data_IF_732282730067
#
_entry.id   IF_732282730067
#
_cell.length_a   1.000
_cell.length_b   1.000
_cell.length_c   1.000
_cell.angle_alpha   90.00
_cell.angle_beta   90.00
_cell.angle_gamma   90.00
#
_symmetry.space_group_name_H-M   'P 1'
#
loop_
_entity.id
_entity.type
_entity.pdbx_description
1 polymer ?
#
# COMPACT_ATOMS: atom_id res chain seq x y z
N UNK A 1 28.57 24.39 21.41
CA UNK A 1 28.67 24.27 19.76
C UNK A 1 28.20 22.54 19.50
N UNK A 2 26.94 22.16 19.64
CA UNK A 2 26.47 20.66 19.51
C UNK A 2 25.48 20.83 17.91
N UNK A 3 26.25 20.40 16.63
CA UNK A 3 25.98 20.18 15.37
C UNK A 3 24.65 19.05 15.83
N UNK A 4 23.69 19.66 15.34
CA UNK A 4 21.65 19.01 15.66
C UNK A 4 21.62 17.91 14.81
N UNK A 5 21.86 16.42 14.79
CA UNK A 5 21.48 15.36 14.06
C UNK A 5 20.52 15.16 13.57
N UNK A 6 20.41 15.20 12.45
CA UNK A 6 18.87 14.82 11.67
C UNK A 6 19.29 13.57 11.11
N UNK A 7 20.67 13.19 10.86
CA UNK A 7 21.10 12.01 10.64
C UNK A 7 20.81 10.83 11.61
N UNK A 8 20.57 11.10 12.77
CA UNK A 8 20.59 10.22 13.97
C UNK A 8 19.18 9.36 13.95
N UNK A 9 17.68 9.80 13.21
CA UNK A 9 16.73 9.17 13.92
C UNK A 9 16.65 8.36 12.15
N UNK A 10 16.82 8.89 11.10
CA UNK A 10 16.84 7.65 10.01
C UNK A 10 16.53 6.68 10.11
N UNK A 11 15.99 5.64 9.59
CA UNK A 11 15.88 4.31 9.74
C UNK A 11 15.78 3.39 10.90
N UNK A 12 15.88 4.29 12.30
CA UNK A 12 15.30 4.05 13.47
C UNK A 12 13.71 3.75 13.83
N UNK A 13 13.68 3.36 15.07
CA UNK A 13 12.43 3.33 15.68
C UNK A 13 12.15 4.96 16.51
N UNK A 14 10.75 5.26 16.10
CA UNK A 14 10.84 6.71 17.09
C UNK A 14 9.28 6.81 17.43
N UNK A 15 8.99 7.50 18.83
CA UNK A 15 7.56 7.33 19.08
C UNK A 15 7.12 8.87 19.34
N UNK A 16 5.81 9.10 19.56
CA UNK A 16 4.66 10.13 19.73
C UNK A 16 5.73 11.19 20.94
N UNK A 17 6.37 12.50 20.82
CA UNK A 17 7.37 13.28 21.43
C UNK A 17 8.64 13.53 20.59
N UNK A 18 8.91 12.47 20.34
CA UNK A 18 10.40 12.73 19.82
C UNK A 18 10.29 14.00 18.82
N UNK A 19 11.06 14.87 18.88
CA UNK A 19 11.65 15.84 17.82
C UNK A 19 12.77 15.54 16.54
N UNK A 20 12.48 15.72 15.99
CA UNK A 20 12.97 15.06 14.71
C UNK A 20 14.55 15.77 14.11
N UNK A 21 13.51 17.18 13.71
CA UNK A 21 14.53 18.37 13.00
C UNK A 21 13.67 19.83 13.74
N UNK A 22 14.45 20.55 13.83
CA UNK A 22 14.87 21.83 13.96
C UNK A 22 15.41 22.82 13.36
N UNK A 23 14.14 23.58 12.79
CA UNK A 23 13.95 24.54 11.41
C UNK A 23 15.04 25.69 11.41
N UNK A 24 14.97 26.35 13.40
CA UNK A 24 15.70 27.31 13.21
C UNK A 24 17.34 27.21 13.02
N UNK A 25 17.82 25.80 12.58
CA UNK A 25 19.34 25.64 11.96
C UNK A 25 18.93 25.05 10.43
N UNK A 26 17.80 24.78 10.27
CA UNK A 26 17.89 25.08 8.76
C UNK A 26 17.58 26.28 7.80
N UNK A 27 18.24 27.13 7.32
CA UNK A 27 17.75 28.23 6.62
C UNK A 27 17.86 27.88 5.08
N UNK A 28 16.96 27.66 4.23
CA UNK A 28 16.95 27.80 2.92
C UNK A 28 16.28 26.43 2.60
N UNK A 29 16.37 25.27 3.29
CA UNK A 29 15.60 24.50 2.81
C UNK A 29 14.01 23.88 2.68
N UNK A 30 13.60 23.75 1.72
CA UNK A 30 12.03 23.11 2.04
C UNK A 30 11.56 21.97 2.14
N UNK A 31 11.16 21.44 3.02
CA UNK A 31 11.21 20.37 3.66
C UNK A 31 9.51 20.20 3.20
N UNK A 32 9.21 18.54 2.97
CA UNK A 32 7.83 17.69 2.75
C UNK A 32 7.83 16.68 3.73
N UNK A 33 7.08 17.31 4.53
CA UNK A 33 6.59 16.34 5.58
C UNK A 33 5.74 15.17 5.26
N UNK A 34 5.74 13.65 5.39
CA UNK A 34 4.26 12.98 5.24
C UNK A 34 3.40 12.56 6.36
N UNK A 35 3.38 11.59 6.21
CA UNK A 35 2.61 11.05 7.92
C UNK A 35 3.29 11.03 8.77
N UNK A 36 2.33 11.12 9.75
CA UNK A 36 3.17 10.62 11.08
C UNK A 36 4.14 11.75 11.89
N UNK A 37 4.49 12.54 11.06
CA UNK A 37 5.18 14.02 11.63
C UNK A 37 4.24 15.16 11.73
N UNK A 38 4.42 15.96 12.38
CA UNK A 38 3.54 17.36 12.76
C UNK A 38 4.58 18.43 13.07
N UNK A 39 4.16 19.56 12.26
CA UNK A 39 5.58 20.88 12.34
C UNK A 39 4.64 22.02 13.57
N UNK A 40 5.72 22.11 14.43
CA UNK A 40 5.35 23.15 15.53
C UNK A 40 6.31 24.22 16.07
N UNK A 41 5.97 25.54 15.10
CA UNK A 41 6.24 25.97 14.95
C UNK A 41 7.98 25.57 14.13
N UNK A 42 9.02 25.72 14.94
CA UNK A 42 10.50 25.24 14.54
C UNK A 42 10.62 23.83 15.05
N UNK A 43 10.02 23.22 15.67
CA UNK A 43 10.36 21.65 15.63
C UNK A 43 9.63 20.99 15.00
N UNK A 44 9.94 19.58 14.22
CA UNK A 44 9.20 18.88 13.66
C UNK A 44 8.73 17.71 15.15
N UNK A 45 8.12 17.34 15.13
CA UNK A 45 7.67 16.58 16.32
C UNK A 45 6.97 14.65 15.59
N UNK A 46 7.10 14.10 16.40
CA UNK A 46 6.81 12.98 15.90
C UNK A 46 5.41 12.73 16.59
N UNK A 47 4.13 12.31 15.66
CA UNK A 47 2.89 12.44 16.46
C UNK A 47 2.76 11.02 16.27
N UNK A 48 3.49 9.32 15.37
CA UNK A 48 2.63 8.57 15.31
C UNK A 48 4.30 7.26 15.36
N UNK A 49 4.05 6.65 16.49
CA UNK A 49 5.23 5.67 16.27
C UNK A 49 5.46 4.45 15.50
N UNK A 50 7.03 4.49 15.00
CA UNK A 50 7.50 3.75 13.56
C UNK A 50 8.60 3.98 13.23
N UNK A 51 9.25 3.78 11.90
CA UNK A 51 10.03 3.63 11.70
C UNK A 51 10.24 5.17 10.87
N UNK A 52 11.58 6.35 11.19
CA UNK A 52 11.54 7.34 10.53
C UNK A 52 11.88 7.29 8.74
N UNK A 53 11.38 7.49 7.94
CA UNK A 53 11.67 7.05 6.81
C UNK A 53 12.73 8.89 6.04
N UNK A 54 13.41 8.51 5.04
CA UNK A 54 13.38 9.86 4.45
C UNK A 54 13.57 9.31 2.72
N UNK A 55 13.52 10.14 1.88
CA UNK A 55 13.22 10.71 0.68
C UNK A 55 14.02 11.46 -0.26
N UNK A 56 15.20 11.37 -0.87
CA UNK A 56 15.99 12.70 -1.43
C UNK A 56 15.20 13.48 -2.58
N UNK A 57 14.67 15.08 -2.82
CA UNK A 57 15.82 15.74 -1.85
C UNK A 57 15.24 15.86 -0.22
N UNK A 58 14.26 16.16 0.27
CA UNK A 58 13.80 16.48 1.27
C UNK A 58 12.71 15.91 1.64
N UNK A 59 11.91 14.91 2.19
CA UNK A 59 10.92 14.13 2.27
C UNK A 59 10.98 12.82 3.36
N UNK A 60 10.27 13.77 4.56
CA UNK A 60 10.67 12.71 5.78
C UNK A 60 9.13 12.68 6.33
N UNK A 61 9.49 11.08 6.48
CA UNK A 61 7.69 10.58 7.23
C UNK A 61 7.79 9.44 7.34
N UNK A 62 6.89 9.15 9.07
CA UNK A 62 6.92 7.78 9.70
C UNK A 62 5.87 6.49 8.71
N UNK A 63 7.32 5.86 9.16
CA UNK A 63 6.61 4.46 8.37
C UNK A 63 5.85 3.56 9.17
N UNK A 64 4.73 3.43 9.89
CA UNK A 64 3.85 2.88 10.75
C UNK A 64 3.48 1.70 10.24
N UNK A 65 3.08 0.00 11.04
CA UNK A 65 1.83 -1.01 10.44
C UNK A 65 0.87 -0.66 11.38
N UNK A 66 -0.29 -0.60 10.10
CA UNK A 66 -1.78 -0.30 11.01
C UNK A 66 -2.25 -1.20 10.02
N UNK A 67 -3.43 -1.54 10.87
CA UNK A 67 -4.77 -2.32 10.33
C UNK A 67 -6.09 -1.05 9.40
N UNK A 68 -5.98 -0.19 9.84
CA UNK A 68 -6.53 0.97 8.98
C UNK A 68 -5.48 1.97 8.16
N UNK A 69 -5.93 1.35 7.27
CA UNK A 69 -5.60 2.34 5.68
C UNK A 69 -5.81 3.90 5.59
N UNK A 70 -5.00 4.15 5.63
CA UNK A 70 -5.12 5.90 5.72
C UNK A 70 -4.66 6.57 3.89
N UNK A 71 -5.67 7.10 3.41
CA UNK A 71 -5.30 7.03 1.46
C UNK A 71 -4.04 8.24 1.30
N UNK A 72 -3.29 7.84 0.75
CA UNK A 72 -2.05 8.55 0.46
C UNK A 72 -2.00 8.47 -1.28
N UNK A 73 -2.06 9.68 -1.78
CA UNK A 73 -1.95 10.08 -3.32
C UNK A 73 -0.61 9.39 -3.92
N UNK A 74 -1.65 8.23 -4.76
CA UNK A 74 -0.10 7.80 -5.34
C UNK A 74 -0.25 5.99 -5.42
N UNK A 75 -0.72 5.69 -4.18
CA UNK A 75 -1.09 4.50 -3.40
C UNK A 75 -1.95 3.51 -4.30
N UNK A 76 -1.11 2.28 -4.78
CA UNK A 76 -2.14 1.22 -5.70
C UNK A 76 -3.07 0.40 -4.27
N UNK A 77 -4.07 0.27 -4.59
CA UNK A 77 -4.84 -0.25 -3.93
C UNK A 77 -5.69 -1.29 -4.23
N UNK A 78 -6.15 -2.20 -3.52
CA UNK A 78 -7.58 -3.11 -3.67
C UNK A 78 -8.83 -2.92 -3.10
N UNK A 79 -9.86 -2.74 -3.93
CA UNK A 79 -11.34 -2.12 -3.59
C UNK A 79 -12.13 -3.11 -4.09
N UNK A 80 -12.93 -2.56 -2.99
CA UNK A 80 -14.13 -3.83 -3.36
C UNK A 80 -15.88 -2.30 -3.50
N UNK A 81 -16.50 -2.54 -4.63
CA UNK A 81 -17.38 -1.76 -5.35
C UNK A 81 -18.75 -2.12 -4.50
N UNK A 82 -19.29 -0.97 -3.58
CA UNK A 82 -20.70 -0.98 -2.63
C UNK A 82 -21.74 -0.37 -3.25
N UNK A 83 -21.62 0.39 -4.12
CA UNK A 83 -22.59 1.30 -4.85
C UNK A 83 -22.00 1.54 -6.13
N UNK A 84 -23.13 1.71 -7.07
CA UNK A 84 -22.71 2.54 -8.38
C UNK A 84 -23.63 3.75 -8.64
N UNK A 85 -23.24 4.48 -8.84
CA UNK A 85 -24.17 6.25 -9.73
C UNK A 85 -24.10 6.05 -11.02
N UNK A 86 -24.42 7.31 -11.49
CA UNK A 86 -24.70 7.53 -12.88
C UNK A 86 -23.32 7.62 -13.39
N UNK A 87 -22.53 9.10 -12.38
CA UNK A 87 -20.63 9.15 -12.73
C UNK A 87 -19.80 8.33 -11.91
N UNK A 88 -20.20 7.67 -11.12
CA UNK A 88 -19.08 7.14 -10.21
C UNK A 88 -19.24 6.30 -9.62
N UNK A 89 -18.76 5.22 -9.60
CA UNK A 89 -18.58 3.94 -8.73
C UNK A 89 -18.21 4.30 -6.79
N UNK A 90 -18.58 4.12 -5.94
CA UNK A 90 -18.74 4.21 -4.61
C UNK A 90 -17.71 2.40 -4.49
N UNK A 91 -16.52 2.81 -3.43
CA UNK A 91 -15.56 1.73 -3.68
C UNK A 91 -14.88 1.30 -2.29
N UNK A 92 -15.01 0.45 -1.63
CA UNK A 92 -14.49 0.66 0.01
C UNK A 92 -12.93 -0.07 -0.59
N UNK A 93 -12.28 0.55 0.32
CA UNK A 93 -10.67 0.75 0.35
C UNK A 93 -10.43 0.41 1.88
N UNK A 94 -11.16 0.11 2.82
CA UNK A 94 -10.34 -0.48 4.05
C UNK A 94 -10.03 0.55 4.66
N UNK A 95 -10.69 1.97 4.24
CA UNK A 95 -10.18 3.42 4.93
C UNK A 95 -10.81 4.28 5.80
N UNK A 96 -11.13 5.36 6.32
CA UNK A 96 -11.51 5.49 7.00
C UNK A 96 -13.29 6.29 6.32
N UNK A 97 -13.13 6.33 4.74
CA UNK A 97 -14.00 6.70 4.18
C UNK A 97 -13.84 6.11 2.58
N UNK A 98 -15.31 6.22 2.22
CA UNK A 98 -15.15 4.85 1.22
C UNK A 98 -14.79 5.68 -0.15
N UNK A 99 -14.30 5.42 -0.78
CA UNK A 99 -13.38 5.97 -2.05
C UNK A 99 -14.23 6.38 -3.40
N UNK A 100 -14.42 6.74 -4.17
CA UNK A 100 -15.19 7.24 -5.02
C UNK A 100 -14.27 7.04 -6.51
N UNK A 101 -14.80 6.54 -7.46
CA UNK A 101 -14.00 5.54 -8.85
C UNK A 101 -14.83 6.35 -9.69
N UNK A 102 -14.62 7.33 -10.32
CA UNK A 102 -15.02 8.47 -11.78
C UNK A 102 -15.17 6.90 -12.99
N UNK A 103 -16.67 6.64 -13.79
CA UNK A 103 -16.64 6.27 -14.58
C UNK A 103 -15.63 6.42 -16.05
N UNK A 104 -15.33 8.02 -16.14
CA UNK A 104 -14.25 8.38 -16.98
C UNK A 104 -12.96 8.00 -16.57
N UNK A 105 -12.58 7.63 -15.37
CA UNK A 105 -11.00 6.75 -14.84
C UNK A 105 -10.88 5.76 -14.91
N UNK A 106 -10.93 5.03 -16.65
CA UNK A 106 -10.81 3.87 -17.45
C UNK A 106 -9.70 3.81 -18.52
N UNK A 107 -8.62 3.64 -19.21
CA UNK A 107 -8.47 3.67 -20.29
C UNK A 107 -9.65 3.48 -21.43
N UNK A 108 -10.24 4.48 -22.29
CA UNK A 108 -10.81 4.74 -23.29
C UNK A 108 -12.46 4.98 -22.73
N UNK A 109 -12.11 5.02 -21.37
CA UNK A 109 -13.96 5.90 -20.56
C UNK A 109 -14.27 6.66 -21.41
N UNK A 110 -15.40 6.43 -21.90
CA UNK A 110 -16.28 7.60 -22.44
C UNK A 110 -17.67 7.32 -21.80
N UNK A 111 -18.52 8.54 -22.14
CA UNK A 111 -20.01 8.61 -22.09
C UNK A 111 -20.65 7.25 -22.57
N UNK A 112 -20.73 6.81 -23.54
CA UNK A 112 -20.91 5.64 -24.35
C UNK A 112 -20.44 4.16 -24.25
N UNK A 113 -19.02 4.25 -23.47
CA UNK A 113 -18.42 2.93 -23.26
C UNK A 113 -18.15 3.34 -21.77
N UNK A 114 -19.00 3.09 -20.65
CA UNK A 114 -19.46 2.93 -19.58
C UNK A 114 -19.13 1.81 -18.64
N UNK A 115 -17.83 1.13 -17.95
CA UNK A 115 -17.69 -0.16 -17.76
C UNK A 115 -18.86 -0.07 -16.96
N UNK A 116 -19.06 -1.68 -16.52
CA UNK A 116 -20.18 -1.96 -15.82
C UNK A 116 -19.52 -2.78 -14.25
N UNK A 117 -19.43 -2.67 -13.54
CA UNK A 117 -18.98 -3.12 -12.62
C UNK A 117 -19.84 -2.93 -11.23
N UNK A 118 -20.50 -4.05 -11.10
CA UNK A 118 -21.62 -4.86 -10.28
C UNK A 118 -20.78 -4.64 -8.32
N UNK A 119 -21.74 -4.53 -7.59
CA UNK A 119 -21.51 -4.77 -6.05
C UNK A 119 -20.77 -6.00 -6.38
N UNK A 120 -19.83 -5.68 -4.93
CA UNK A 120 -19.12 -6.78 -4.64
C UNK A 120 -17.29 -7.21 -5.77
N UNK A 121 -17.56 -6.66 -6.77
CA UNK A 121 -16.75 -6.41 -7.71
C UNK A 121 -14.84 -6.03 -7.48
N UNK A 122 -14.09 -7.18 -6.98
CA UNK A 122 -13.06 -6.30 -6.91
C UNK A 122 -12.07 -5.49 -7.66
N UNK A 123 -11.42 -4.28 -7.55
CA UNK A 123 -10.82 -3.47 -8.11
C UNK A 123 -9.38 -3.49 -7.61
N UNK A 124 -8.09 -3.27 -8.48
CA UNK A 124 -7.39 -2.58 -8.01
C UNK A 124 -7.24 -1.63 -9.02
N UNK A 125 -6.78 0.06 -8.72
CA UNK A 125 -6.67 1.30 -8.65
C UNK A 125 -6.31 2.10 -7.43
N UNK A 126 -5.78 3.05 -8.46
CA UNK A 126 -4.53 4.03 -7.44
C UNK A 126 -5.47 5.25 -7.18
N UNK A 127 -4.96 5.51 -6.24
CA UNK A 127 -5.32 7.25 -5.34
C UNK A 127 -4.94 8.22 -6.05
N UNK A 128 -5.54 8.79 -6.57
CA UNK A 128 -5.33 10.10 -7.74
C UNK A 128 -5.63 11.06 -6.22
N UNK A 129 -6.35 11.49 -6.13
CA UNK A 129 -6.58 12.51 -4.28
C UNK A 129 -7.04 12.25 -3.48
N UNK A 130 -6.85 12.46 -2.16
CA UNK A 130 -6.82 11.99 -1.38
C UNK A 130 -6.58 13.42 -0.24
N UNK A 131 -7.73 13.95 0.24
CA UNK A 131 -7.88 15.23 0.63
C UNK A 131 -8.42 14.99 1.99
N UNK A 132 -7.90 16.13 3.07
CA UNK A 132 -8.99 15.49 4.02
C UNK A 132 -9.75 16.21 4.08
N UNK A 133 -10.61 15.03 4.74
CA UNK A 133 -12.25 15.52 4.87
C UNK A 133 -13.08 15.63 3.67
N UNK A 134 -12.29 14.74 2.66
CA UNK A 134 -13.06 15.01 1.38
C UNK A 134 -12.64 13.26 1.22
N UNK A 135 -13.64 12.59 -0.02
CA UNK A 135 -13.62 11.16 -0.03
C UNK A 135 -12.65 11.10 -0.92
N UNK A 136 -12.31 9.47 -1.23
CA UNK A 136 -10.26 9.86 -1.74
C UNK A 136 -11.12 9.15 -3.41
N UNK A 137 -10.34 9.98 -4.15
CA UNK A 137 -10.57 9.58 -5.62
C UNK A 137 -9.71 8.81 -6.20
N UNK A 138 -10.38 7.72 -6.85
CA UNK A 138 -9.71 6.45 -7.46
C UNK A 138 -9.31 6.61 -8.90
N UNK A 139 -8.62 6.40 -9.78
CA UNK A 139 -8.36 5.71 -10.90
C UNK A 139 -8.00 4.35 -11.36
N UNK A 140 -8.45 4.17 -12.63
CA UNK A 140 -7.90 2.74 -13.03
C UNK A 140 -7.24 3.15 -13.92
N UNK A 141 -6.38 4.10 -13.96
CA UNK A 141 -5.02 4.42 -15.02
C UNK A 141 -3.94 4.87 -14.64
N UNK A 142 -2.61 4.84 -15.17
CA UNK A 142 -1.47 5.41 -14.65
C UNK A 142 -1.51 6.60 -14.62
N UNK A 143 -0.23 7.13 -14.45
CA UNK A 143 0.11 8.39 -14.29
C UNK A 143 0.13 8.62 -15.71
N UNK A 144 -0.33 8.53 -16.72
CA UNK A 144 0.11 8.65 -18.37
C UNK A 144 -1.17 8.13 -18.88
N UNK A 145 -2.15 8.42 -18.44
CA UNK A 145 -3.46 7.77 -18.90
C UNK A 145 -3.91 6.45 -19.37
N UNK A 146 -2.76 5.45 -19.23
CA UNK A 146 -2.73 3.92 -19.68
C UNK A 146 -3.47 3.13 -18.73
N UNK A 147 -4.52 1.83 -19.39
CA UNK A 147 -4.91 1.01 -17.80
C UNK A 147 -3.94 0.51 -16.69
N UNK A 148 -2.93 0.23 -17.59
CA UNK A 148 -1.85 -0.46 -17.21
C UNK A 148 -2.18 -1.97 -16.76
N UNK A 149 -2.08 -2.43 -15.26
CA UNK A 149 -2.61 -3.43 -14.78
C UNK A 149 -3.74 -3.34 -13.87
N UNK A 150 -4.32 -1.99 -14.01
CA UNK A 150 -5.46 -1.22 -12.90
C UNK A 150 -6.83 -2.06 -13.96
N UNK A 151 -7.73 -2.38 -12.84
CA UNK A 151 -8.91 -2.86 -13.11
C UNK A 151 -9.75 -3.68 -12.46
N UNK A 152 -10.93 -4.47 -13.20
CA UNK A 152 -11.17 -5.50 -12.36
C UNK A 152 -10.68 -6.69 -12.29
N UNK A 153 -10.85 -7.65 -11.21
CA UNK A 153 -9.78 -8.56 -11.08
C UNK A 153 -11.08 -9.47 -10.57
N UNK A 154 -10.88 -10.72 -11.58
CA UNK A 154 -11.94 -11.74 -11.25
C UNK A 154 -11.06 -13.01 -10.57
N UNK A 155 -12.04 -13.98 -10.35
CA UNK A 155 -11.56 -15.08 -9.61
C UNK A 155 -10.25 -14.83 -8.28
N UNK A 156 -9.57 -15.66 -8.52
CA UNK A 156 -9.21 -15.76 -6.94
C UNK A 156 -9.40 -16.08 -5.93
N UNK A 157 -8.31 -15.24 -4.75
CA UNK A 157 -8.77 -15.29 -3.29
C UNK A 157 -8.10 -13.91 -3.02
N UNK A 158 -9.13 -13.10 -2.40
CA UNK A 158 -8.73 -11.87 -1.42
C UNK A 158 -8.68 -12.30 -0.40
N UNK A 159 -7.66 -11.66 0.25
CA UNK A 159 -7.59 -11.56 1.94
C UNK A 159 -7.06 -10.24 2.35
N UNK A 160 -7.43 -10.11 4.04
CA UNK A 160 -6.46 -8.88 4.51
C UNK A 160 -5.37 -8.89 4.56
N UNK A 161 -4.62 -8.26 5.12
CA UNK A 161 -2.88 -8.22 5.76
C UNK A 161 -2.96 -7.03 6.73
N UNK A 162 -2.02 -6.33 6.92
CA UNK A 162 -1.57 -5.15 7.72
C UNK A 162 -0.65 -4.39 6.38
N UNK A 163 -0.44 -3.25 6.69
CA UNK A 163 -0.12 -2.15 5.58
C UNK A 163 1.11 -2.41 5.99
N UNK A 164 1.82 -3.04 6.55
CA UNK A 164 3.59 -3.56 6.76
C UNK A 164 3.65 -4.48 5.82
N UNK A 165 2.50 -5.64 5.83
CA UNK A 165 2.73 -6.66 5.02
C UNK A 165 2.74 -6.46 3.76
N UNK A 166 1.93 -5.81 3.22
CA UNK A 166 1.63 -5.18 1.94
C UNK A 166 3.04 -4.47 1.27
N UNK A 167 3.55 -3.42 2.30
CA UNK A 167 4.86 -3.14 2.09
C UNK A 167 6.09 -3.39 1.83
N UNK A 168 6.05 -4.96 2.68
CA UNK A 168 7.06 -6.26 2.72
C UNK A 168 6.77 -6.81 1.57
N UNK A 169 5.42 -7.03 0.68
CA UNK A 169 5.48 -7.66 -0.74
C UNK A 169 5.59 -7.05 -1.22
N UNK A 170 5.53 -5.54 -1.50
CA UNK A 170 5.71 -4.76 -2.61
C UNK A 170 7.45 -4.02 -2.57
N UNK A 171 8.16 -4.62 -1.33
CA UNK A 171 9.21 -3.99 -1.34
C UNK A 171 10.26 -4.39 -2.44
N UNK A 172 11.51 -3.41 -3.09
CA UNK A 172 12.62 -4.03 -3.53
C UNK A 172 13.99 -4.12 -2.88
N UNK A 173 14.65 -5.84 -2.94
CA UNK A 173 14.63 -6.47 -3.87
C UNK A 173 13.32 -7.19 -3.29
N UNK A 174 12.68 -8.25 -3.96
CA UNK A 174 11.60 -8.87 -4.35
C UNK A 174 11.31 -9.47 -2.72
N UNK A 175 10.31 -9.64 -2.08
CA UNK A 175 9.70 -10.56 -0.55
C UNK A 175 10.57 -11.80 -0.87
N UNK A 176 11.17 -12.15 0.07
CA UNK A 176 11.73 -13.55 -0.01
C UNK A 176 10.42 -14.84 0.06
N UNK A 177 9.40 -14.47 0.50
CA UNK A 177 8.40 -15.12 0.38
C UNK A 177 7.58 -15.50 -0.90
N UNK A 178 7.97 -14.55 -1.28
CA UNK A 178 7.33 -14.19 -3.27
C UNK A 178 8.80 -14.96 -3.79
N UNK A 179 9.97 -14.56 -3.55
CA UNK A 179 10.48 -14.99 -4.32
C UNK A 179 11.17 -16.87 -4.11
N UNK A 180 10.44 -17.42 -3.04
CA UNK A 180 10.96 -18.53 -2.82
C UNK A 180 9.37 -19.22 -3.58
N UNK A 181 8.02 -19.05 -3.24
CA UNK A 181 7.10 -19.37 -3.96
C UNK A 181 7.22 -19.67 -5.51
N UNK A 182 7.27 -18.19 -6.23
CA UNK A 182 7.90 -18.74 -7.66
C UNK A 182 8.76 -19.54 -8.12
N UNK A 183 9.64 -20.05 -7.17
CA UNK A 183 10.32 -20.70 -8.05
C UNK A 183 9.60 -22.21 -8.45
N UNK A 184 8.46 -22.93 -7.39
CA UNK A 184 7.66 -23.34 -7.68
C UNK A 184 6.35 -23.68 -8.54
N UNK A 185 5.55 -22.37 -8.37
CA UNK A 185 4.20 -22.06 -8.27
C UNK A 185 3.86 -21.25 -9.39
N UNK A 186 3.32 -21.01 -10.29
CA UNK A 186 3.31 -20.22 -11.18
C UNK A 186 1.64 -19.82 -10.72
N UNK A 187 1.73 -18.34 -10.15
CA UNK A 187 0.59 -17.60 -9.80
C UNK A 187 0.37 -16.28 -9.63
N UNK A 188 -0.45 -15.56 -10.09
CA UNK A 188 -0.71 -14.38 -10.34
C UNK A 188 -0.99 -13.38 -8.62
N UNK A 189 -0.49 -12.49 -8.42
CA UNK A 189 -0.90 -11.38 -7.25
C UNK A 189 -0.79 -10.17 -7.23
N UNK A 190 -1.81 -9.43 -6.99
CA UNK A 190 -1.88 -8.05 -6.78
C UNK A 190 -1.88 -7.81 -5.34
N UNK A 191 -0.98 -6.85 -4.84
CA UNK A 191 -0.82 -6.34 -3.75
C UNK A 191 -1.33 -4.63 -3.45
N UNK A 192 -2.14 -4.88 -2.70
CA UNK A 192 -2.72 -3.22 -2.22
C UNK A 192 -2.11 -3.15 -1.32
N UNK A 193 -1.46 -1.54 -1.01
CA UNK A 193 -0.99 -0.79 0.37
C UNK A 193 -2.01 -0.59 1.17
N UNK A 194 -3.62 -1.08 1.11
CA UNK A 194 -4.58 -0.65 2.13
C UNK A 194 -4.40 -1.76 3.11
N UNK A 195 -3.50 -3.01 3.01
CA UNK A 195 -3.74 -4.26 3.53
C UNK A 195 -4.47 -5.30 3.43
N UNK A 196 -4.64 -5.25 1.95
CA UNK A 196 -5.30 -6.20 0.98
C UNK A 196 -4.84 -6.70 -0.21
N UNK A 197 -4.44 -8.02 -0.03
CA UNK A 197 -3.79 -9.37 -1.15
C UNK A 197 -4.59 -9.66 -1.62
N UNK A 198 -4.70 -10.08 -3.06
CA UNK A 198 -5.26 -10.79 -3.99
C UNK A 198 -4.11 -11.86 -4.36
N UNK A 199 -4.59 -13.34 -4.61
CA UNK A 199 -4.03 -14.43 -5.18
C UNK A 199 -4.26 -14.94 -5.92
N UNK A 200 -3.85 -15.52 -7.55
CA UNK A 200 -5.02 -16.27 -8.33
C UNK A 200 -4.22 -17.22 -9.19
N UNK A 201 -4.72 -18.70 -9.16
CA UNK A 201 -3.60 -19.40 -9.77
C UNK A 201 -4.51 -20.73 -10.47
N UNK A 202 -3.76 -21.59 -11.22
CA UNK A 202 -4.99 -22.52 -11.73
C UNK A 202 -5.38 -23.77 -11.05
N UNK A 203 -4.87 -23.62 -9.71
CA UNK A 203 -5.50 -24.99 -8.81
C UNK A 203 -5.18 -24.09 -7.40
N UNK A 204 -6.70 -24.62 -6.71
CA UNK A 204 -7.69 -23.54 -5.62
C UNK A 204 -6.46 -23.83 -4.48
N UNK A 205 -5.65 -25.18 -5.02
CA UNK A 205 -4.85 -25.90 -3.76
C UNK A 205 -3.13 -24.62 -3.25
N UNK A 206 -3.05 -24.68 -4.44
CA UNK A 206 -2.04 -23.11 -4.89
C UNK A 206 -2.37 -21.92 -4.25
N UNK A 207 -3.36 -21.68 -4.93
CA UNK A 207 -4.31 -20.71 -4.03
C UNK A 207 -4.24 -20.25 -2.30
N UNK A 208 -4.46 -21.58 -2.00
CA UNK A 208 -4.82 -21.66 -0.40
C UNK A 208 -3.40 -21.51 -0.02
N UNK A 209 -2.07 -22.42 -0.54
CA UNK A 209 -0.72 -22.55 -0.03
C UNK A 209 -0.18 -21.39 0.31
N UNK A 210 -0.55 -20.47 -0.89
CA UNK A 210 0.55 -19.08 -1.39
C UNK A 210 -0.41 -18.07 -0.32
N UNK A 211 -1.85 -17.56 0.10
CA UNK A 211 -2.34 -17.10 0.68
C UNK A 211 -2.19 -17.59 2.55
N UNK A 212 -1.85 -18.62 2.61
CA UNK A 212 -1.57 -19.11 4.00
C UNK A 212 0.59 -18.68 4.34
N UNK A 213 0.77 -18.80 3.13
CA UNK A 213 2.22 -18.42 3.41
C UNK A 213 2.33 -16.86 3.52
N UNK A 214 1.82 -16.34 2.74
CA UNK A 214 2.05 -14.57 2.96
C UNK A 214 1.53 -14.47 4.10
N UNK A 215 0.37 -14.84 4.52
CA UNK A 215 -0.17 -14.45 5.73
C UNK A 215 0.14 -14.77 7.23
N UNK A 216 1.64 -15.67 6.99
CA UNK A 216 2.37 -16.10 7.94
C UNK A 216 3.39 -15.99 7.93
N UNK A 217 4.09 -14.91 6.56
CA UNK A 217 5.54 -14.64 6.75
C UNK A 217 5.63 -13.11 7.19
N UNK A 218 4.91 -12.41 7.80
CA UNK A 218 4.54 -10.84 8.84
C UNK A 218 5.68 -11.15 9.66
N UNK A 219 5.35 -12.20 10.57
CA UNK A 219 6.46 -12.24 11.96
C UNK A 219 7.52 -12.66 11.89
N UNK A 220 7.88 -13.08 10.47
CA UNK A 220 8.99 -13.83 10.17
C UNK A 220 10.31 -13.45 9.33
N UNK A 221 11.74 -13.54 9.83
CA UNK A 221 12.42 -12.97 9.40
C UNK A 221 12.92 -13.50 7.91
N UNK A 222 13.40 -12.67 6.94
CA UNK A 222 13.98 -12.94 5.62
C UNK A 222 14.26 -15.03 5.57
N UNK A 223 15.08 -14.98 6.77
CA UNK A 223 15.86 -16.44 6.68
C UNK A 223 14.57 -17.52 6.79
N UNK A 224 13.73 -17.20 8.20
CA UNK A 224 12.78 -18.26 8.60
C UNK A 224 11.51 -18.27 7.37
N UNK A 225 11.44 -16.83 6.89
CA UNK A 225 10.20 -17.21 5.37
C UNK A 225 11.04 -18.26 4.28
N UNK A 226 12.11 -17.88 3.98
CA UNK A 226 12.88 -19.26 3.07
C UNK A 226 11.86 -20.60 3.30
N UNK A 227 12.98 -21.16 4.66
CA UNK A 227 12.84 -22.35 5.38
C UNK A 227 11.28 -22.54 5.56
N UNK A 228 10.60 -21.24 5.84
CA UNK A 228 8.61 -21.75 5.89
C UNK A 228 8.72 -21.92 4.60
N UNK A 229 8.66 -21.52 3.34
CA UNK A 229 8.37 -21.61 2.53
C UNK A 229 8.69 -23.30 1.29
N UNK A 230 10.07 -23.41 1.64
CA UNK A 230 10.69 -24.74 1.12
C UNK A 230 9.59 -25.95 2.25
N UNK A 231 9.77 -26.02 3.55
CA UNK A 231 8.68 -26.69 4.00
C UNK A 231 7.49 -26.86 3.29
N UNK A 232 6.80 -25.94 2.91
CA UNK A 232 5.14 -25.95 2.90
C UNK A 232 5.41 -26.69 1.26
N UNK A 233 6.37 -26.20 0.58
CA UNK A 233 6.68 -26.86 -0.63
C UNK A 233 7.23 -27.67 -1.07
N UNK A 234 7.37 -28.49 -0.25
CA UNK A 234 8.10 -29.91 0.15
C UNK A 234 7.18 -30.87 0.67
N UNK A 235 5.96 -30.58 1.24
CA UNK A 235 4.52 -31.17 1.48
C UNK A 235 3.37 -31.21 0.56
N UNK A 236 3.96 -30.55 -0.46
CA UNK A 236 2.95 -30.14 -1.73
C UNK A 236 3.12 -31.36 -3.20
N UNK A 237 4.47 -31.83 -2.94
CA UNK A 237 5.15 -32.78 -3.83
C UNK A 237 4.58 -34.07 -2.89
#
# INVERSE_FOLDING_TARGET
MTSTTVSSFIDKPVVPGDVILDLSKMTDQTLKLGGGLQQDQDAITVVQAGILRFSKPNKYWIESSHKRYIPTVGDTILGIVVDQRAESFFVDIKGPMVAFLPVLAFEGGTRRNIPKFEVGTLIYARVVKANTGMNPELSCMDASGKAAEFGPLKDGYMFESSTGLSRMLLSSPTCPVLEGLGKKLAFEIAVGLNGRVWVNAEHKSSIILVANAIMNSESLTPVQQKIMVERLLDRVN
#
